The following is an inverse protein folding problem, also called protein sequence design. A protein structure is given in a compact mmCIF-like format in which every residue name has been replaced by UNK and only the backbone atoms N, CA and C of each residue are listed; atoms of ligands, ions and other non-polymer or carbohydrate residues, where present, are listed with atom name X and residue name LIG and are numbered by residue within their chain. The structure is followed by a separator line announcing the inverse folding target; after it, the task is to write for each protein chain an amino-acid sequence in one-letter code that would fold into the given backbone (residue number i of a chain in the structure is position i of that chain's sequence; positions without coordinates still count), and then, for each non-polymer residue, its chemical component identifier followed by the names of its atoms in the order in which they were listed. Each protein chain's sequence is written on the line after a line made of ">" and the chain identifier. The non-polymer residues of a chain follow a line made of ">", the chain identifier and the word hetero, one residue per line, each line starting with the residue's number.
data_IF_592055059937
#
_entry.id   IF_592055059937
#
_cell.length_a   1.000
_cell.length_b   1.000
_cell.length_c   1.000
_cell.angle_alpha   90.00
_cell.angle_beta   90.00
_cell.angle_gamma   90.00
#
_symmetry.space_group_name_H-M   'P 1'
#
loop_
_entity.id
_entity.type
_entity.pdbx_description
1 polymer ?
#
# COMPACT_ATOMS: atom_id res chain seq x y z
N UNK A 1 10.83 52.03 -16.08
CA UNK A 1 9.32 51.72 -16.43
C UNK A 1 9.13 51.34 -15.07
N UNK A 2 8.18 52.26 -14.15
CA UNK A 2 7.90 51.29 -12.73
C UNK A 2 7.01 50.34 -13.24
N UNK A 3 7.18 49.08 -12.72
CA UNK A 3 6.42 47.84 -12.54
C UNK A 3 4.80 48.35 -12.54
N UNK A 4 3.96 47.64 -13.10
CA UNK A 4 2.64 47.77 -13.00
C UNK A 4 2.80 47.57 -11.21
N UNK A 5 1.86 48.25 -10.10
CA UNK A 5 1.46 47.18 -8.87
C UNK A 5 0.81 47.07 -8.75
N UNK A 6 -0.41 46.35 -9.53
CA UNK A 6 -1.09 45.11 -9.33
C UNK A 6 -0.49 43.83 -9.83
N UNK A 7 1.13 43.63 -10.44
CA UNK A 7 1.90 43.16 -10.34
C UNK A 7 2.80 42.63 -9.24
N UNK A 8 3.63 44.17 -8.93
CA UNK A 8 3.89 43.60 -7.50
C UNK A 8 3.28 43.44 -6.12
N UNK A 9 2.22 43.79 -6.11
CA UNK A 9 1.06 43.27 -5.31
C UNK A 9 0.72 41.70 -5.10
N UNK A 10 0.58 41.28 -6.57
CA UNK A 10 0.73 39.65 -6.41
C UNK A 10 2.14 38.95 -6.56
N UNK A 11 3.28 39.23 -6.80
CA UNK A 11 4.90 38.44 -6.14
C UNK A 11 4.53 38.69 -4.86
N UNK A 12 4.24 39.86 -3.62
CA UNK A 12 4.18 40.08 -2.59
C UNK A 12 3.49 39.24 -1.93
N UNK A 13 2.32 39.12 -2.14
CA UNK A 13 1.30 37.92 -1.96
C UNK A 13 1.81 36.31 -2.15
N UNK A 14 2.25 36.32 -3.17
CA UNK A 14 3.05 35.06 -3.19
C UNK A 14 4.18 34.32 -2.95
N UNK A 15 4.63 36.34 -2.45
CA UNK A 15 6.03 35.24 -1.60
C UNK A 15 5.57 35.31 -0.02
N UNK A 16 4.74 36.30 0.50
CA UNK A 16 3.76 35.47 1.82
C UNK A 16 3.41 34.11 2.18
N UNK A 17 2.32 34.12 0.95
CA UNK A 17 1.69 32.24 1.20
C UNK A 17 3.11 31.09 0.74
N UNK A 18 4.37 31.47 0.13
CA UNK A 18 5.13 30.63 0.33
C UNK A 18 6.36 30.37 1.71
N UNK A 19 6.14 31.63 2.81
CA UNK A 19 6.25 31.24 3.51
C UNK A 19 5.47 30.68 5.00
N UNK A 20 4.23 30.17 4.60
CA UNK A 20 3.52 29.42 5.10
C UNK A 20 3.52 29.54 6.97
N UNK A 21 4.24 28.69 7.82
CA UNK A 21 3.83 29.59 9.27
C UNK A 21 5.07 30.24 9.46
N UNK A 22 5.87 30.55 8.72
CA UNK A 22 7.02 31.60 9.03
C UNK A 22 8.60 30.77 8.96
N UNK A 23 9.38 31.82 9.34
CA UNK A 23 10.79 31.09 9.09
C UNK A 23 11.18 30.48 10.28
N UNK A 24 10.32 30.66 11.49
CA UNK A 24 11.15 30.01 12.80
C UNK A 24 10.17 28.76 12.86
N UNK A 25 9.05 28.56 12.23
CA UNK A 25 8.68 27.76 12.03
C UNK A 25 9.15 26.47 11.11
N UNK A 26 9.61 26.78 10.14
CA UNK A 26 9.72 26.03 8.98
C UNK A 26 11.64 25.65 9.48
N UNK A 27 12.25 26.37 10.47
CA UNK A 27 13.47 25.95 10.84
C UNK A 27 13.61 24.66 11.94
N UNK A 28 12.20 25.09 12.52
CA UNK A 28 11.74 23.72 13.96
C UNK A 28 11.32 22.68 13.13
N UNK A 29 10.69 22.51 12.16
CA UNK A 29 10.16 21.42 11.14
C UNK A 29 11.60 21.21 10.30
N UNK A 30 12.72 21.33 10.03
CA UNK A 30 13.82 21.26 9.66
C UNK A 30 14.87 20.83 10.45
N UNK A 31 15.24 21.34 11.47
CA UNK A 31 15.66 20.46 12.77
C UNK A 31 14.90 19.46 13.33
N UNK A 32 14.21 18.58 12.91
CA UNK A 32 13.15 17.62 13.56
C UNK A 32 13.55 16.52 11.92
N UNK A 33 14.38 17.21 11.22
CA UNK A 33 14.59 15.96 10.08
C UNK A 33 13.75 15.85 8.81
N UNK A 34 12.81 17.04 9.07
CA UNK A 34 12.08 16.86 8.23
C UNK A 34 11.62 17.92 7.10
N UNK A 35 10.64 17.59 6.03
CA UNK A 35 10.99 18.80 5.00
C UNK A 35 9.58 19.55 5.35
N UNK A 36 9.47 21.25 4.18
CA UNK A 36 8.48 21.71 4.34
C UNK A 36 7.16 21.29 3.46
N UNK A 37 5.89 21.20 3.38
CA UNK A 37 5.50 20.67 2.38
C UNK A 37 5.80 20.88 0.55
N UNK A 38 6.26 22.38 0.62
CA UNK A 38 6.33 23.12 -0.93
C UNK A 38 7.81 21.96 -1.10
N UNK A 39 8.61 21.78 -0.34
CA UNK A 39 9.64 20.84 -0.72
C UNK A 39 9.66 19.72 -0.65
N UNK A 40 8.68 19.16 -0.37
CA UNK A 40 8.32 17.83 -0.83
C UNK A 40 7.69 17.93 -2.07
N UNK A 41 6.77 18.43 -2.10
CA UNK A 41 6.00 18.74 -3.77
C UNK A 41 7.35 18.82 -5.06
N UNK A 42 8.29 19.76 -4.41
CA UNK A 42 9.42 20.11 -5.40
C UNK A 42 10.16 19.23 -5.71
N UNK A 43 10.79 18.23 -4.33
CA UNK A 43 11.32 16.60 -4.24
C UNK A 43 10.74 15.33 -5.15
N UNK A 44 9.08 15.41 -4.91
CA UNK A 44 8.36 14.54 -5.25
C UNK A 44 8.05 14.59 -7.12
N UNK A 45 7.46 16.03 -7.29
CA UNK A 45 7.33 16.38 -9.16
C UNK A 45 8.44 16.85 -10.19
N UNK A 46 7.87 16.65 -11.20
CA UNK A 46 9.40 16.76 -12.13
C UNK A 46 9.75 18.28 -12.15
N UNK A 47 10.61 18.94 -12.35
CA UNK A 47 11.33 20.30 -12.31
C UNK A 47 10.83 21.02 -12.68
N UNK A 48 10.17 22.37 -11.91
CA UNK A 48 9.43 23.22 -13.18
C UNK A 48 8.01 22.85 -13.31
N UNK A 49 7.40 21.71 -13.08
CA UNK A 49 6.21 21.16 -13.37
C UNK A 49 4.99 21.17 -12.57
N UNK A 50 5.22 22.10 -11.68
CA UNK A 50 4.19 22.02 -10.29
C UNK A 50 3.33 23.45 -10.96
N UNK A 51 2.42 23.10 -10.64
CA UNK A 51 1.36 24.44 -11.09
C UNK A 51 0.25 24.45 -9.66
N UNK A 52 0.57 25.26 -8.82
CA UNK A 52 -0.12 25.38 -7.35
C UNK A 52 -1.11 26.10 -7.67
N UNK A 53 -2.48 25.78 -6.76
CA UNK A 53 -3.80 26.07 -6.79
C UNK A 53 -4.41 26.26 -5.21
N UNK A 54 -5.38 27.19 -5.55
CA UNK A 54 -5.92 28.30 -4.29
C UNK A 54 -4.67 28.35 -3.35
N UNK A 55 -3.45 28.88 -3.47
CA UNK A 55 -2.59 29.30 -3.00
C UNK A 55 -2.69 30.29 -2.00
N UNK A 56 -3.76 31.07 -2.07
CA UNK A 56 -4.38 32.63 -1.60
C UNK A 56 -5.40 32.40 -0.89
N UNK A 57 -6.20 30.72 -0.66
CA UNK A 57 -7.40 30.40 0.22
C UNK A 57 -6.95 30.95 1.79
N UNK A 58 -7.98 31.41 2.55
CA UNK A 58 -7.46 31.53 3.95
C UNK A 58 -8.80 31.15 4.66
N UNK A 59 -8.81 30.48 5.51
CA UNK A 59 -9.69 30.11 6.66
C UNK A 59 -11.18 31.25 6.91
N UNK A 60 -12.16 31.25 6.89
CA UNK A 60 -13.05 32.07 7.13
C UNK A 60 -13.59 31.96 8.77
N UNK A 61 -13.05 31.49 9.51
CA UNK A 61 -13.70 31.16 10.77
C UNK A 61 -12.84 32.49 11.93
N UNK A 62 -13.65 32.39 13.06
CA UNK A 62 -13.62 33.80 13.40
C UNK A 62 -13.63 33.52 15.25
N UNK A 63 -13.96 32.56 15.28
CA UNK A 63 -14.27 31.77 17.02
C UNK A 63 -12.40 31.64 17.09
N UNK A 64 -12.79 31.62 18.75
CA UNK A 64 -11.40 31.38 19.48
C UNK A 64 -10.18 32.06 18.68
N UNK A 65 -10.11 33.09 18.80
CA UNK A 65 -9.74 34.51 17.91
C UNK A 65 -8.57 33.66 16.69
N UNK A 66 -9.03 33.05 15.23
CA UNK A 66 -8.78 32.94 14.36
C UNK A 66 -8.94 34.33 13.68
N UNK A 67 -9.44 34.89 13.43
CA UNK A 67 -10.07 36.03 12.76
C UNK A 67 -8.60 36.78 12.96
N UNK A 68 -7.63 36.81 13.99
CA UNK A 68 -6.38 37.69 13.97
C UNK A 68 -5.37 36.92 13.20
N UNK A 69 -5.26 35.93 12.66
CA UNK A 69 -4.32 35.20 12.33
C UNK A 69 -4.37 34.18 11.43
N UNK A 70 -4.63 35.03 9.83
CA UNK A 70 -4.89 34.14 8.66
C UNK A 70 -3.88 33.91 8.11
N UNK A 71 -3.58 32.56 7.44
CA UNK A 71 -2.26 31.95 6.35
C UNK A 71 -2.61 31.88 5.19
N UNK A 72 -2.50 32.77 4.19
CA UNK A 72 -2.50 32.37 2.93
C UNK A 72 -2.08 30.48 2.53
N UNK A 73 -3.23 30.01 2.22
CA UNK A 73 -3.36 28.06 1.63
C UNK A 73 -3.77 27.51 2.52
N UNK A 74 -4.59 27.98 3.97
CA UNK A 74 -5.06 27.32 5.28
C UNK A 74 -4.54 26.20 5.34
N UNK A 75 -3.01 25.67 5.42
CA UNK A 75 -1.97 24.67 5.82
C UNK A 75 -2.23 23.88 4.45
N UNK A 76 -2.50 23.46 3.87
CA UNK A 76 -2.30 22.86 2.36
C UNK A 76 -1.55 23.56 1.48
N UNK A 77 -0.61 22.65 0.71
CA UNK A 77 -0.17 23.11 -1.00
C UNK A 77 -1.00 21.86 -1.87
N UNK A 78 -1.42 22.24 -2.14
CA UNK A 78 -2.59 22.01 -3.17
C UNK A 78 -2.28 22.32 -5.31
N UNK A 79 -2.40 21.38 -5.51
CA UNK A 79 -2.27 21.62 -7.54
C UNK A 79 -2.10 20.17 -7.81
N UNK A 80 -1.16 20.26 -9.16
CA UNK A 80 -0.68 19.12 -10.50
C UNK A 80 0.65 19.55 -10.63
N UNK A 81 1.11 18.75 -11.22
CA UNK A 81 2.38 18.38 -11.85
C UNK A 81 2.91 16.96 -12.76
N UNK A 82 3.70 17.17 -12.84
CA UNK A 82 4.61 15.72 -13.83
C UNK A 82 5.25 15.20 -12.98
N UNK A 83 5.01 13.62 -12.95
CA UNK A 83 6.14 12.31 -12.47
C UNK A 83 6.86 11.82 -13.81
N UNK A 84 7.84 11.88 -13.96
CA UNK A 84 8.35 11.16 -15.36
C UNK A 84 7.44 11.52 -16.28
N UNK A 85 6.89 12.70 -17.00
CA UNK A 85 6.44 13.34 -17.66
C UNK A 85 4.57 12.99 -17.51
N UNK A 86 4.16 11.97 -16.60
CA UNK A 86 2.93 11.73 -16.44
C UNK A 86 2.26 12.81 -15.33
N UNK A 87 0.73 13.19 -15.78
CA UNK A 87 0.39 14.03 -14.93
C UNK A 87 -0.20 13.12 -13.59
N UNK A 88 -0.04 14.21 -12.83
CA UNK A 88 -0.67 13.98 -11.15
C UNK A 88 -0.79 15.11 -10.42
N UNK A 89 -2.27 14.57 -9.61
CA UNK A 89 -2.15 15.82 -8.63
C UNK A 89 -1.88 15.55 -7.23
N UNK A 90 -1.15 16.69 -6.99
CA UNK A 90 -0.80 16.25 -5.16
C UNK A 90 -1.62 17.08 -4.45
N UNK A 91 -1.79 17.08 -2.91
CA UNK A 91 -1.80 18.00 -1.99
C UNK A 91 -0.82 17.50 -0.80
N UNK A 92 -0.37 18.69 -0.19
CA UNK A 92 0.97 18.73 0.93
C UNK A 92 0.85 19.02 1.94
N UNK A 93 0.32 18.44 3.28
CA UNK A 93 0.09 19.49 4.50
C UNK A 93 1.43 20.16 5.21
N UNK A 94 0.75 21.10 5.14
CA UNK A 94 2.11 22.50 5.76
C UNK A 94 1.87 22.20 7.25
N UNK A 95 2.37 21.31 8.40
CA UNK A 95 2.71 20.85 9.37
C UNK A 95 3.25 22.76 10.07
N UNK A 96 3.78 23.60 9.83
CA UNK A 96 4.03 24.96 9.80
C UNK A 96 3.02 25.64 10.49
N UNK A 97 1.68 25.57 9.19
CA UNK A 97 0.80 26.74 9.26
C UNK A 97 -0.38 25.38 10.52
N UNK A 98 -0.79 26.11 11.60
CA UNK A 98 -1.69 25.21 12.38
C UNK A 98 -1.32 23.90 12.61
N UNK A 99 -0.33 23.27 12.92
CA UNK A 99 0.45 22.20 13.25
C UNK A 99 -0.69 21.46 12.14
N UNK A 100 -0.92 21.47 10.83
CA UNK A 100 -1.08 21.05 9.80
C UNK A 100 -2.68 20.85 9.97
N UNK A 101 -3.14 21.54 10.90
CA UNK A 101 -5.00 20.86 11.35
C UNK A 101 -5.21 21.51 10.10
N UNK A 102 -6.68 20.48 9.96
CA UNK A 102 -7.52 20.11 8.63
C UNK A 102 -8.72 20.84 9.20
N UNK A 103 -8.93 22.70 8.85
CA UNK A 103 -10.13 23.00 8.58
C UNK A 103 -11.13 23.05 7.39
N UNK A 104 -12.08 23.70 7.45
CA UNK A 104 -13.02 23.96 6.16
C UNK A 104 -12.43 24.63 4.73
N UNK A 105 -11.53 25.22 4.99
CA UNK A 105 -11.04 25.82 3.62
C UNK A 105 -9.94 24.55 3.37
N UNK A 106 -9.11 24.43 3.77
CA UNK A 106 -7.89 23.34 3.80
C UNK A 106 -8.71 22.14 3.24
N UNK A 107 -9.67 21.26 4.08
CA UNK A 107 -10.56 20.13 3.40
C UNK A 107 -11.22 20.84 1.82
N UNK A 108 -11.76 21.42 1.72
CA UNK A 108 -12.58 22.38 0.80
C UNK A 108 -10.81 22.53 -0.79
N UNK A 109 -9.80 22.67 -0.47
CA UNK A 109 -8.70 22.52 -1.20
C UNK A 109 -8.32 20.84 -1.29
N UNK A 110 -8.56 20.20 -0.79
CA UNK A 110 -8.04 18.67 -1.54
C UNK A 110 -8.94 18.28 -1.59
N UNK A 111 -10.40 18.08 -1.34
CA UNK A 111 -11.46 18.09 -2.28
C UNK A 111 -11.55 18.34 -3.50
N UNK A 112 -10.90 19.87 -3.84
CA UNK A 112 -11.45 20.45 -5.24
C UNK A 112 -9.99 19.32 -5.92
N UNK A 113 -8.99 19.28 -5.61
CA UNK A 113 -7.98 18.55 -6.07
C UNK A 113 -8.23 17.38 -6.61
N UNK A 114 -8.96 16.14 -5.56
CA UNK A 114 -9.57 15.31 -6.10
C UNK A 114 -10.57 15.15 -7.03
N UNK A 115 -11.58 15.88 -6.92
CA UNK A 115 -12.44 16.17 -8.32
C UNK A 115 -11.80 16.47 -9.45
N UNK A 116 -10.77 16.97 -9.47
CA UNK A 116 -10.00 17.40 -10.49
C UNK A 116 -9.07 16.45 -10.96
N UNK A 117 -8.54 15.48 -10.25
CA UNK A 117 -7.77 14.25 -10.31
C UNK A 117 -8.79 13.15 -11.46
N UNK A 118 -10.09 13.06 -10.80
CA UNK A 118 -10.85 12.58 -11.36
C UNK A 118 -11.89 12.55 -12.46
N UNK A 119 -11.59 14.44 -12.41
CA UNK A 119 -12.06 14.43 -13.33
C UNK A 119 -11.17 14.30 -14.95
N UNK A 120 -10.00 14.43 -14.70
CA UNK A 120 -8.82 14.09 -15.70
C UNK A 120 -8.11 12.63 -16.03
N UNK A 121 -8.85 11.77 -14.85
CA UNK A 121 -8.39 10.44 -14.82
C UNK A 121 -6.92 10.70 -14.55
N UNK A 122 -6.67 11.26 -13.74
CA UNK A 122 -4.88 11.14 -13.28
C UNK A 122 -4.49 10.81 -12.04
N UNK A 123 -3.40 10.25 -11.59
CA UNK A 123 -3.28 9.62 -10.12
C UNK A 123 -3.06 11.02 -8.85
N UNK A 124 -3.88 10.70 -7.49
CA UNK A 124 -3.88 11.58 -6.68
C UNK A 124 -2.69 11.18 -5.65
N UNK A 125 -2.34 11.99 -4.91
CA UNK A 125 -0.77 12.01 -3.75
C UNK A 125 -1.32 12.58 -3.00
N UNK A 126 -1.40 12.13 -2.03
CA UNK A 126 -1.51 12.89 -0.26
C UNK A 126 -0.15 12.95 0.39
N UNK A 127 0.34 14.02 0.82
CA UNK A 127 1.19 14.41 1.76
C UNK A 127 0.93 14.33 2.92
N UNK A 128 0.29 13.68 4.02
CA UNK A 128 0.33 13.91 5.18
C UNK A 128 1.35 14.46 6.44
N UNK A 129 0.58 15.40 6.69
CA UNK A 129 1.72 16.15 8.15
C UNK A 129 0.84 16.73 9.52
N UNK A 130 -0.04 16.30 9.72
CA UNK A 130 -1.36 17.04 10.61
C UNK A 130 -1.37 16.25 11.28
N UNK A 131 -2.05 17.47 12.49
CA UNK A 131 -2.00 17.02 13.96
C UNK A 131 -3.56 16.34 14.36
N UNK A 132 -4.70 16.55 12.86
CA UNK A 132 -5.87 16.31 13.20
C UNK A 132 -7.05 17.25 12.61
N UNK A 133 -8.21 17.25 13.33
CA UNK A 133 -8.64 18.34 13.11
C UNK A 133 -8.44 19.43 13.53
N UNK A 134 -8.91 20.53 12.73
CA UNK A 134 -9.15 21.84 13.68
C UNK A 134 -10.01 21.60 14.27
N UNK A 135 -10.05 22.26 16.09
CA UNK A 135 -10.92 21.79 17.05
C UNK A 135 -11.72 23.13 17.08
N UNK A 136 -10.66 24.58 16.39
CA UNK A 136 -11.01 25.95 16.54
C UNK A 136 -12.64 25.97 15.82
N UNK A 137 -12.60 25.30 14.61
CA UNK A 137 -13.67 24.97 13.89
C UNK A 137 -14.77 23.98 13.90
N UNK A 138 -14.60 23.14 15.06
CA UNK A 138 -15.96 22.50 15.40
C UNK A 138 -16.29 21.24 14.70
N UNK A 139 -17.25 21.31 13.90
CA UNK A 139 -18.39 20.15 13.13
C UNK A 139 -17.92 20.43 11.45
N UNK A 140 -17.56 21.70 11.50
CA UNK A 140 -16.88 22.02 10.29
C UNK A 140 -15.70 20.96 9.37
N UNK A 141 -14.74 21.47 10.91
CA UNK A 141 -13.72 20.69 10.08
C UNK A 141 -13.73 18.76 10.24
N UNK A 142 -14.80 18.54 10.67
CA UNK A 142 -15.38 17.27 10.52
C UNK A 142 -16.09 16.85 9.46
N UNK A 143 -17.26 17.62 9.02
CA UNK A 143 -17.29 17.54 7.52
C UNK A 143 -16.49 17.66 6.23
N UNK A 144 -15.83 18.69 6.79
CA UNK A 144 -14.14 18.57 5.50
C UNK A 144 -13.55 17.06 5.33
N UNK A 145 -13.70 16.51 6.76
CA UNK A 145 -12.66 15.02 6.65
C UNK A 145 -14.20 14.14 5.55
N UNK A 146 -14.98 14.27 5.97
CA UNK A 146 -16.16 13.38 5.61
C UNK A 146 -16.35 13.48 4.14
N UNK A 147 -16.26 15.05 3.77
CA UNK A 147 -16.37 14.96 2.03
C UNK A 147 -14.91 13.93 1.46
N UNK A 148 -13.60 14.13 2.15
CA UNK A 148 -12.66 13.72 1.71
C UNK A 148 -12.60 12.53 1.62
N UNK A 149 -13.69 11.69 2.36
CA UNK A 149 -13.46 10.28 2.39
C UNK A 149 -14.45 10.11 1.63
N UNK A 150 -15.26 10.61 1.72
CA UNK A 150 -16.60 10.62 0.07
C UNK A 150 -15.62 10.17 -1.32
N UNK A 151 -14.98 11.19 -1.54
CA UNK A 151 -13.99 10.90 -2.72
C UNK A 151 -12.74 10.24 -2.90
N UNK A 152 -12.41 9.76 -1.59
CA UNK A 152 -11.83 8.36 -1.55
C UNK A 152 -12.11 7.19 -2.04
N UNK A 153 -13.64 7.15 -1.63
CA UNK A 153 -14.69 6.23 -2.33
C UNK A 153 -14.54 6.44 -3.83
N UNK A 154 -14.95 7.26 -3.91
CA UNK A 154 -15.57 7.61 -5.80
C UNK A 154 -14.26 7.47 -6.52
N UNK A 155 -12.85 7.94 -5.60
CA UNK A 155 -11.73 7.48 -6.60
C UNK A 155 -11.16 6.28 -6.73
N UNK A 156 -11.55 5.32 -5.46
CA UNK A 156 -11.41 3.86 -5.45
C UNK A 156 -11.56 3.26 -6.43
N UNK A 157 -10.04 2.51 -7.30
CA UNK A 157 -10.48 1.71 -8.64
C UNK A 157 -10.57 2.48 -9.85
N UNK A 158 -10.64 3.85 -9.82
CA UNK A 158 -10.78 4.42 -10.66
C UNK A 158 -9.43 5.20 -11.23
N UNK A 159 -8.75 6.29 -9.92
CA UNK A 159 -7.39 7.06 -10.14
C UNK A 159 -6.60 6.21 -9.27
N UNK A 160 -5.49 5.92 -9.71
CA UNK A 160 -4.27 5.57 -8.18
C UNK A 160 -4.35 6.59 -7.18
N UNK A 161 -4.17 5.92 -6.17
CA UNK A 161 -4.64 7.15 -4.93
C UNK A 161 -3.12 6.64 -3.89
N UNK A 162 -2.52 7.07 -3.62
CA UNK A 162 -1.12 7.32 -2.31
C UNK A 162 -1.42 8.24 -2.03
N UNK A 163 -1.04 7.50 -0.70
CA UNK A 163 -1.02 8.37 0.82
C UNK A 163 0.61 8.39 1.18
N UNK A 164 1.58 9.40 1.52
CA UNK A 164 2.63 9.48 1.95
C UNK A 164 2.46 9.88 3.76
N UNK A 165 2.92 9.76 4.86
CA UNK A 165 2.72 9.50 5.88
C UNK A 165 4.12 10.30 6.36
N UNK A 166 4.34 11.65 6.24
CA UNK A 166 6.02 12.24 6.36
C UNK A 166 5.91 13.33 8.04
N UNK A 167 4.70 12.64 8.76
CA UNK A 167 4.98 13.45 10.07
C UNK A 167 3.70 13.02 10.77
N UNK A 168 3.28 13.19 11.82
CA UNK A 168 1.71 13.05 12.41
C UNK A 168 0.33 13.23 11.84
N UNK A 169 -0.26 12.11 11.99
CA UNK A 169 -1.23 11.48 11.41
C UNK A 169 -2.45 11.06 12.44
N UNK A 170 -3.17 12.06 12.60
CA UNK A 170 -3.83 11.38 14.39
C UNK A 170 -5.52 11.76 14.28
N UNK A 171 -6.02 10.73 14.60
CA UNK A 171 -7.74 11.06 14.69
C UNK A 171 -7.98 10.91 13.78
N UNK A 172 -9.20 11.51 13.19
CA UNK A 172 -10.07 11.37 11.97
C UNK A 172 -8.47 11.29 10.55
N UNK A 173 -7.71 11.95 10.46
CA UNK A 173 -6.80 12.34 9.50
C UNK A 173 -6.38 10.91 9.29
N UNK A 174 -6.25 9.48 9.45
CA UNK A 174 -6.01 8.22 9.51
C UNK A 174 -7.38 7.68 8.31
N UNK A 175 -8.16 8.27 8.47
CA UNK A 175 -8.88 7.13 7.47
C UNK A 175 -9.15 7.39 5.93
N UNK A 176 -8.63 8.70 5.92
CA UNK A 176 -8.12 8.93 4.13
C UNK A 176 -7.65 7.96 3.51
N UNK A 177 -5.83 8.23 4.33
CA UNK A 177 -5.18 7.22 3.90
C UNK A 177 -5.48 5.78 3.86
N UNK A 178 -6.01 5.03 4.80
CA UNK A 178 -6.59 3.85 5.12
C UNK A 178 -7.35 3.65 3.82
N UNK A 179 -8.47 4.49 3.29
CA UNK A 179 -9.06 4.30 1.97
C UNK A 179 -8.28 4.32 1.08
N UNK A 180 -7.10 4.92 0.57
CA UNK A 180 -6.16 4.94 -0.22
C UNK A 180 -5.55 3.35 -0.86
N UNK A 181 -5.02 3.48 -1.88
CA UNK A 181 -4.36 2.18 -2.54
C UNK A 181 -3.04 1.57 -1.46
N UNK A 182 -2.18 2.74 -1.84
CA UNK A 182 -0.73 2.22 -1.07
C UNK A 182 -0.58 3.79 0.00
N UNK A 183 -0.03 3.47 1.41
CA UNK A 183 0.66 3.86 2.46
C UNK A 183 2.23 3.86 2.53
N UNK A 184 2.63 5.10 2.30
CA UNK A 184 4.28 4.59 2.35
C UNK A 184 4.16 5.56 3.78
N UNK A 185 5.48 5.13 4.71
CA UNK A 185 5.37 5.76 6.01
C UNK A 185 6.79 6.09 6.07
N UNK A 186 7.56 6.99 6.22
CA UNK A 186 8.73 7.71 6.94
C UNK A 186 8.75 7.81 8.48
N UNK A 187 10.49 6.35 8.11
CA UNK A 187 10.51 5.98 10.17
C UNK A 187 10.97 7.24 10.73
N UNK A 188 10.68 7.32 12.39
CA UNK A 188 11.68 8.32 13.21
C UNK A 188 10.64 9.72 13.05
N UNK A 189 9.89 9.77 12.09
CA UNK A 189 9.11 11.47 11.73
C UNK A 189 7.84 11.26 11.51
N UNK A 190 7.56 9.99 10.95
CA UNK A 190 5.81 9.70 11.03
C UNK A 190 5.25 9.22 12.21
N UNK A 191 4.06 9.00 12.40
CA UNK A 191 3.25 8.39 13.10
C UNK A 191 1.47 8.65 12.74
N UNK A 192 0.63 7.04 13.06
CA UNK A 192 -0.61 7.33 12.52
C UNK A 192 -1.29 6.90 13.91
N UNK A 193 -2.73 7.24 14.27
CA UNK A 193 -3.56 6.05 15.25
C UNK A 193 -4.63 7.28 15.37
N UNK A 194 -5.96 6.65 15.41
CA UNK A 194 -6.95 7.02 16.00
C UNK A 194 -7.50 7.83 17.25
N UNK A 195 -6.47 7.36 18.06
CA UNK A 195 -6.16 7.15 19.54
C UNK A 195 -4.97 8.18 20.15
N UNK A 196 -4.90 8.75 20.40
CA UNK A 196 -3.45 9.26 20.78
C UNK A 196 -2.73 8.90 22.18
N UNK A 197 -1.39 8.52 22.52
CA UNK A 197 -1.05 7.38 23.50
C UNK A 197 -1.35 8.40 25.15
N UNK A 198 -1.91 9.34 25.18
CA UNK A 198 -2.39 10.18 26.31
C UNK A 198 -3.60 9.97 26.98
N UNK A 199 -4.46 9.77 25.73
CA UNK A 199 -5.84 9.07 25.61
C UNK A 199 -5.46 8.22 26.52
N UNK A 200 -4.90 6.79 26.03
CA UNK A 200 -4.86 5.40 25.81
C UNK A 200 -4.44 5.42 27.29
N UNK A 201 -3.99 6.03 28.14
CA UNK A 201 -3.33 5.99 29.09
C UNK A 201 -4.44 6.35 29.93
N UNK A 202 -5.05 7.41 29.82
CA UNK A 202 -6.02 8.09 30.72
C UNK A 202 -6.98 7.20 30.91
N UNK A 203 -7.60 6.60 29.59
CA UNK A 203 -8.65 5.33 29.61
C UNK A 203 -8.60 4.22 29.99
N UNK A 204 -7.25 3.27 30.17
CA UNK A 204 -6.90 1.83 30.03
C UNK A 204 -5.99 1.69 30.64
N UNK A 205 -5.21 2.92 31.27
CA UNK A 205 -4.07 2.73 32.01
C UNK A 205 -2.48 2.47 31.23
N UNK A 206 -2.94 1.73 30.37
CA UNK A 206 -1.65 1.63 29.19
C UNK A 206 -0.66 2.47 28.18
N UNK A 207 0.81 2.22 29.01
CA UNK A 207 1.60 3.74 28.69
C UNK A 207 2.67 2.71 27.43
N UNK A 208 1.70 3.24 25.85
CA UNK A 208 2.75 3.23 24.75
C UNK A 208 3.64 4.43 24.35
N UNK A 209 4.42 4.44 23.76
CA UNK A 209 4.86 5.90 23.08
C UNK A 209 4.01 6.41 21.53
N UNK A 210 4.50 6.92 21.10
CA UNK A 210 3.83 7.29 19.40
C UNK A 210 4.53 6.63 18.94
N UNK A 211 5.81 5.94 18.90
CA UNK A 211 6.57 5.05 17.83
C UNK A 211 6.26 3.47 18.06
N UNK A 212 5.91 3.58 19.26
CA UNK A 212 5.75 1.72 19.49
C UNK A 212 4.03 2.06 19.39
N UNK A 213 2.83 2.79 19.34
CA UNK A 213 1.70 2.76 19.27
C UNK A 213 1.29 2.64 17.74
N UNK A 214 2.11 3.82 16.85
CA UNK A 214 2.09 4.22 15.44
C UNK A 214 3.07 4.34 14.58
N UNK A 215 4.46 4.15 14.74
CA UNK A 215 5.13 4.60 13.92
C UNK A 215 4.93 3.53 12.77
N UNK A 216 6.44 3.88 11.47
CA UNK A 216 6.48 3.29 10.41
C UNK A 216 6.33 1.64 10.60
N UNK A 217 7.07 1.26 11.26
CA UNK A 217 7.22 -0.46 12.00
C UNK A 217 6.46 -0.70 11.97
N UNK A 218 5.88 -0.29 13.06
CA UNK A 218 4.38 -0.87 13.72
C UNK A 218 3.53 -1.05 12.89
N UNK A 219 3.21 0.04 12.05
CA UNK A 219 2.26 -0.13 10.99
C UNK A 219 2.21 -1.39 9.65
N UNK A 220 3.70 -1.10 9.25
CA UNK A 220 4.09 -2.13 7.97
C UNK A 220 4.29 -3.45 8.82
N UNK A 221 4.62 -4.09 10.62
CA UNK A 221 4.97 -5.01 10.57
C UNK A 221 3.88 -6.03 11.27
N UNK A 222 2.85 -4.98 12.30
CA UNK A 222 1.97 -5.44 13.31
C UNK A 222 0.74 -5.45 12.30
N UNK A 223 -0.01 -4.34 12.18
CA UNK A 223 -1.39 -3.68 11.73
C UNK A 223 -1.68 -3.81 10.13
N UNK A 224 -0.52 -3.88 9.35
CA UNK A 224 -0.61 -4.24 8.06
C UNK A 224 -1.56 -3.33 7.17
N UNK A 225 -1.10 -1.82 8.30
CA UNK A 225 -2.01 -0.46 7.15
C UNK A 225 -0.91 0.01 6.37
N UNK A 226 0.56 0.32 6.90
CA UNK A 226 1.67 0.84 6.06
C UNK A 226 2.11 -0.08 4.88
N UNK A 227 2.28 -0.24 3.74
CA UNK A 227 2.90 -0.82 2.60
C UNK A 227 4.08 -1.19 2.43
N UNK A 228 4.62 0.35 3.03
CA UNK A 228 5.89 0.60 2.79
C UNK A 228 6.57 1.67 4.13
N UNK A 229 7.70 1.00 4.69
CA UNK A 229 8.45 1.59 5.89
C UNK A 229 9.40 2.59 5.05
N UNK A 230 10.30 3.48 4.74
CA UNK A 230 11.01 4.49 4.29
C UNK A 230 11.86 4.59 5.06
N UNK A 231 13.09 4.69 5.45
CA UNK A 231 14.54 5.63 5.92
C UNK A 231 14.08 6.54 6.52
N UNK A 232 13.16 7.47 5.46
CA UNK A 232 13.14 8.82 5.60
C UNK A 232 12.47 9.66 4.21
N UNK A 233 12.11 10.57 4.50
CA UNK A 233 10.91 11.48 3.34
C UNK A 233 11.44 11.39 1.81
N UNK A 234 12.82 11.67 2.08
CA UNK A 234 13.27 11.05 0.01
C UNK A 234 12.85 9.75 -0.25
N UNK A 235 13.02 8.80 0.65
CA UNK A 235 13.13 7.53 -0.09
C UNK A 235 11.42 7.78 -0.03
N UNK A 236 10.74 7.83 0.85
CA UNK A 236 9.30 7.40 0.99
C UNK A 236 8.80 8.37 -0.63
N UNK A 237 9.35 9.52 -1.08
CA UNK A 237 8.79 10.32 -2.40
C UNK A 237 9.13 9.57 -3.28
N UNK A 238 10.70 9.04 -3.36
CA UNK A 238 11.35 7.51 -4.27
C UNK A 238 10.31 6.31 -4.61
N UNK A 239 10.10 6.14 -3.65
CA UNK A 239 9.19 4.71 -3.08
C UNK A 239 7.91 5.26 -4.01
N UNK A 240 7.08 6.54 -3.74
CA UNK A 240 5.90 7.03 -4.71
C UNK A 240 6.33 6.84 -6.70
N UNK A 241 7.05 7.48 -6.89
CA UNK A 241 7.80 7.54 -8.03
C UNK A 241 8.00 6.15 -8.39
N UNK A 242 8.51 5.21 -7.84
CA UNK A 242 8.95 4.04 -8.16
C UNK A 242 7.36 3.25 -8.15
N UNK A 243 6.61 3.35 -7.11
CA UNK A 243 5.22 2.46 -7.15
C UNK A 243 4.46 3.00 -9.18
N UNK A 244 4.36 4.53 -8.71
CA UNK A 244 3.53 5.44 -10.39
C UNK A 244 4.19 4.43 -11.88
N UNK A 245 5.23 4.31 -11.95
CA UNK A 245 5.99 3.84 -12.56
C UNK A 245 5.44 2.12 -13.20
N UNK A 246 4.73 1.42 -11.90
CA UNK A 246 3.63 0.26 -12.32
C UNK A 246 2.44 0.61 -12.77
N UNK A 247 1.99 1.52 -12.69
CA UNK A 247 0.80 2.10 -12.54
C UNK A 247 -0.11 2.47 -13.77
N UNK A 248 -1.38 2.79 -14.15
CA UNK A 248 -1.77 3.64 -15.33
C UNK A 248 -2.08 4.66 -14.67
N UNK A 249 -2.48 5.83 -15.57
CA UNK A 249 -2.83 6.82 -14.72
C UNK A 249 -4.80 6.87 -14.38
N UNK A 250 -4.97 6.00 -15.04
CA UNK A 250 -6.86 5.34 -14.38
C UNK A 250 -6.89 4.14 -14.67
N UNK A 251 -8.14 3.60 -14.65
CA UNK A 251 -8.50 2.00 -14.70
C UNK A 251 -9.18 2.23 -16.31
N UNK A 252 -9.24 3.18 -16.90
CA UNK A 252 -9.46 2.89 -18.78
C UNK A 252 -7.79 2.76 -19.46
N UNK A 253 -7.29 3.19 -18.62
CA UNK A 253 -5.40 3.06 -19.71
C UNK A 253 -4.98 1.95 -18.68
N UNK A 254 -3.97 1.44 -20.00
CA UNK A 254 -3.02 0.38 -19.93
C UNK A 254 -2.20 0.52 -19.01
N UNK A 255 -1.17 -0.38 -18.03
CA UNK A 255 -0.28 0.26 -17.27
C UNK A 255 1.04 0.87 -18.05
N UNK A 256 1.77 1.31 -17.63
CA UNK A 256 3.14 2.04 -18.87
C UNK A 256 3.67 0.83 -19.14
N UNK A 257 4.30 0.67 -20.33
CA UNK A 257 5.49 -0.17 -20.60
C UNK A 257 6.71 0.42 -20.73
N UNK A 258 7.59 -0.14 -20.83
CA UNK A 258 9.17 0.24 -20.82
C UNK A 258 9.92 -0.55 -21.25
N UNK A 259 10.97 0.09 -22.08
CA UNK A 259 12.22 -0.99 -22.81
C UNK A 259 12.83 -2.12 -21.97
N UNK A 260 12.47 -3.05 -22.22
CA UNK A 260 12.97 -4.45 -22.21
C UNK A 260 14.70 -4.38 -22.16
N UNK A 261 15.20 -4.56 -21.41
CA UNK A 261 17.07 -5.01 -21.93
C UNK A 261 16.89 -6.29 -21.87
N UNK A 262 16.21 -6.97 -21.10
CA UNK A 262 15.96 -8.60 -20.26
C UNK A 262 15.87 -8.93 -21.76
N UNK A 263 16.30 -10.61 -22.43
CA UNK A 263 16.07 -11.30 -22.76
C UNK A 263 14.78 -12.32 -22.64
N UNK A 264 13.86 -11.67 -23.35
CA UNK A 264 12.38 -12.40 -23.34
C UNK A 264 12.95 -14.03 -22.76
N UNK A 265 13.53 -15.08 -23.79
CA UNK A 265 14.01 -16.02 -23.90
C UNK A 265 15.04 -16.44 -23.10
N UNK A 266 15.39 -15.95 -21.53
CA UNK A 266 16.14 -15.94 -21.02
C UNK A 266 16.08 -17.56 -19.96
N UNK A 267 16.84 -18.66 -20.69
CA UNK A 267 17.15 -19.80 -20.15
C UNK A 267 17.88 -19.21 -18.36
N UNK A 268 17.55 -19.87 -17.26
CA UNK A 268 17.93 -20.12 -16.07
C UNK A 268 18.16 -21.16 -15.36
N UNK A 269 19.29 -22.11 -15.14
CA UNK A 269 19.55 -23.67 -14.94
C UNK A 269 19.21 -23.22 -13.72
N UNK A 270 19.39 -22.34 -12.68
CA UNK A 270 19.63 -22.39 -11.29
C UNK A 270 18.01 -22.25 -10.73
N UNK A 271 17.05 -22.10 -11.50
CA UNK A 271 15.53 -22.52 -11.94
C UNK A 271 15.05 -23.87 -11.12
N UNK A 272 16.08 -24.87 -11.62
CA UNK A 272 16.37 -26.10 -11.45
C UNK A 272 16.42 -26.74 -10.12
N UNK A 273 17.33 -26.13 -9.70
CA UNK A 273 17.83 -26.33 -8.02
C UNK A 273 17.52 -25.62 -6.64
N UNK A 274 16.41 -24.36 -7.07
CA UNK A 274 16.03 -23.60 -6.21
C UNK A 274 14.92 -24.33 -5.35
N UNK A 275 14.29 -25.05 -5.99
CA UNK A 275 13.43 -26.09 -5.06
C UNK A 275 13.67 -26.89 -4.30
N UNK A 276 13.55 -27.47 -3.04
CA UNK A 276 14.26 -28.47 -2.32
C UNK A 276 13.83 -29.90 -3.04
N UNK A 277 14.08 -30.73 -3.59
CA UNK A 277 13.70 -32.50 -3.57
C UNK A 277 13.06 -32.76 -2.28
N UNK A 278 13.67 -32.36 -1.04
CA UNK A 278 12.98 -32.56 0.00
C UNK A 278 11.89 -32.10 0.57
N UNK A 279 10.31 -32.60 0.61
CA UNK A 279 9.81 -31.58 0.82
C UNK A 279 9.33 -30.85 2.27
N UNK A 280 9.98 -31.15 2.95
CA UNK A 280 9.70 -30.20 4.56
C UNK A 280 11.02 -29.09 4.46
N UNK A 281 11.61 -28.88 3.13
CA UNK A 281 12.97 -28.06 3.35
C UNK A 281 12.24 -26.81 2.46
N UNK A 282 12.52 -25.87 3.60
CA UNK A 282 12.21 -24.21 2.97
C UNK A 282 12.92 -23.61 1.82
N UNK A 283 12.65 -22.91 1.21
CA UNK A 283 13.32 -21.99 0.22
C UNK A 283 12.87 -20.64 -0.06
N UNK A 284 13.77 -19.86 -0.35
CA UNK A 284 13.56 -18.50 -0.56
C UNK A 284 12.33 -18.41 -2.00
N UNK A 285 11.11 -17.83 -1.82
CA UNK A 285 10.13 -17.68 -3.14
C UNK A 285 10.66 -16.68 -3.60
N UNK A 286 11.59 -15.27 -3.28
CA UNK A 286 12.35 -14.00 -3.78
C UNK A 286 13.27 -14.40 -4.47
N UNK A 287 13.69 -15.40 -4.47
CA UNK A 287 15.20 -16.18 -5.28
C UNK A 287 14.62 -16.91 -6.71
N UNK A 288 12.96 -17.17 -6.63
CA UNK A 288 12.63 -17.67 -8.05
C UNK A 288 11.96 -16.44 -8.83
N UNK A 289 11.49 -15.46 -8.22
CA UNK A 289 10.50 -14.56 -8.49
C UNK A 289 11.79 -13.25 -9.23
N UNK A 290 12.59 -13.03 -8.63
CA UNK A 290 14.18 -12.37 -8.96
C UNK A 290 14.46 -12.33 -10.45
N UNK A 291 14.57 -13.92 -10.39
CA UNK A 291 14.99 -14.87 -11.40
C UNK A 291 14.02 -14.73 -12.88
N UNK A 292 12.51 -15.23 -13.04
CA UNK A 292 11.67 -14.98 -13.80
C UNK A 292 11.37 -13.54 -14.17
N UNK A 293 11.63 -12.47 -13.56
CA UNK A 293 10.92 -11.01 -13.82
C UNK A 293 12.18 -10.55 -14.45
N UNK A 294 11.87 -9.66 -15.07
CA UNK A 294 13.10 -8.34 -16.01
C UNK A 294 14.02 -8.20 -14.96
N UNK A 295 15.22 -7.88 -14.80
CA UNK A 295 16.04 -8.01 -13.86
C UNK A 295 16.21 -6.33 -13.16
N UNK A 296 15.75 -6.28 -11.99
CA UNK A 296 15.94 -5.02 -11.28
C UNK A 296 14.54 -4.67 -11.14
N UNK A 297 13.30 -5.62 -11.80
CA UNK A 297 12.13 -5.01 -11.84
C UNK A 297 11.20 -5.37 -10.40
N UNK A 298 11.88 -6.41 -9.59
CA UNK A 298 11.20 -6.56 -8.08
C UNK A 298 11.20 -5.32 -7.03
N UNK A 299 9.33 -5.57 -7.07
CA UNK A 299 8.79 -4.11 -6.22
C UNK A 299 7.66 -5.09 -5.11
N UNK A 300 8.36 -5.17 -3.94
CA UNK A 300 7.75 -5.85 -3.08
C UNK A 300 6.79 -5.02 -2.38
N UNK A 301 5.40 -5.09 -1.83
CA UNK A 301 4.45 -4.62 -1.27
C UNK A 301 4.41 -5.77 0.58
N UNK A 302 4.28 -4.74 0.87
CA UNK A 302 4.00 -5.12 2.27
C UNK A 302 4.95 -6.34 2.65
N UNK A 303 6.27 -6.27 2.54
CA UNK A 303 6.85 -7.39 2.47
C UNK A 303 7.75 -7.59 4.28
N UNK A 304 7.18 -6.62 5.39
CA UNK A 304 7.30 -6.84 6.22
C UNK A 304 6.11 -7.50 7.24
N UNK A 305 5.08 -7.34 6.59
CA UNK A 305 3.66 -7.84 6.86
C UNK A 305 3.24 -9.35 6.39
N UNK A 306 2.95 -9.89 7.03
CA UNK A 306 1.86 -11.16 6.63
C UNK A 306 3.04 -12.25 5.82
N UNK A 307 4.21 -12.17 5.92
CA UNK A 307 5.82 -12.95 5.07
C UNK A 307 5.53 -14.32 4.76
N UNK A 308 4.90 -15.01 5.24
CA UNK A 308 4.10 -16.22 4.64
C UNK A 308 3.28 -16.18 3.52
N UNK A 309 3.02 -14.94 2.71
CA UNK A 309 2.59 -15.05 1.19
C UNK A 309 3.54 -13.31 0.58
N UNK A 310 4.10 -13.50 -0.30
CA UNK A 310 4.64 -12.52 -0.63
C UNK A 310 3.75 -11.55 -1.64
N UNK A 311 3.74 -10.34 -1.97
CA UNK A 311 2.75 -9.63 -3.03
C UNK A 311 3.75 -8.32 -3.77
N UNK A 312 4.04 -8.16 -5.12
CA UNK A 312 4.50 -7.00 -5.30
C UNK A 312 4.40 -7.00 -6.85
N UNK A 313 4.62 -5.75 -7.38
CA UNK A 313 4.91 -5.57 -8.67
C UNK A 313 6.29 -5.97 -9.42
N UNK A 314 6.40 -6.52 -10.71
CA UNK A 314 7.48 -7.14 -11.45
C UNK A 314 7.21 -6.37 -12.89
N UNK A 315 7.88 -6.19 -13.84
CA UNK A 315 7.92 -6.39 -15.33
C UNK A 315 8.32 -7.70 -16.24
N UNK A 316 7.39 -7.92 -16.51
CA UNK A 316 7.95 -8.81 -17.79
C UNK A 316 8.31 -8.80 -19.37
N UNK A 317 9.11 -8.32 -20.03
CA UNK A 317 9.16 -7.65 -21.38
C UNK A 317 8.71 -6.55 -21.00
N UNK A 318 9.20 -5.98 -20.00
CA UNK A 318 8.91 -4.28 -20.12
C UNK A 318 7.15 -4.25 -19.42
N UNK A 319 6.62 -5.08 -19.22
CA UNK A 319 5.09 -4.76 -19.16
C UNK A 319 4.94 -5.11 -17.53
N UNK A 320 4.35 -4.16 -16.82
CA UNK A 320 3.89 -3.96 -15.18
C UNK A 320 2.57 -5.62 -15.44
N UNK A 321 3.39 -6.36 -13.68
CA UNK A 321 2.79 -7.18 -13.63
C UNK A 321 2.64 -7.16 -12.12
N UNK A 322 1.41 -7.80 -11.22
CA UNK A 322 1.00 -8.22 -10.09
C UNK A 322 1.81 -9.33 -9.64
N UNK A 323 2.92 -9.80 -8.64
CA UNK A 323 2.77 -11.03 -8.17
C UNK A 323 2.30 -11.45 -7.27
N UNK A 324 1.77 -12.64 -6.73
CA UNK A 324 1.55 -13.17 -5.26
C UNK A 324 1.92 -14.87 -5.31
N UNK A 325 2.83 -14.85 -3.98
CA UNK A 325 3.50 -15.93 -4.32
C UNK A 325 3.59 -16.47 -2.92
N UNK A 326 3.10 -17.72 -2.75
CA UNK A 326 3.37 -18.35 -1.00
C UNK A 326 5.09 -18.00 -0.93
N UNK A 327 5.12 -18.01 0.66
CA UNK A 327 6.63 -18.04 0.93
C UNK A 327 7.31 -19.48 1.68
N UNK A 328 7.90 -20.39 1.37
CA UNK A 328 8.19 -21.21 2.09
C UNK A 328 8.93 -21.66 3.27
N UNK A 329 9.88 -20.75 3.43
CA UNK A 329 10.47 -20.29 4.73
C UNK A 329 9.68 -19.30 5.36
N UNK A 330 8.50 -18.98 5.57
CA UNK A 330 7.76 -18.44 6.63
C UNK A 330 6.51 -19.03 6.86
N UNK A 331 6.40 -20.32 8.04
CA UNK A 331 4.90 -20.41 8.35
C UNK A 331 4.99 -21.84 7.53
N UNK A 332 6.21 -21.82 6.19
CA UNK A 332 5.81 -23.30 5.72
C UNK A 332 5.06 -22.71 4.30
N UNK A 333 4.80 -21.10 4.23
CA UNK A 333 3.83 -21.16 2.77
C UNK A 333 2.75 -21.26 2.92
N UNK A 334 1.89 -21.47 4.51
CA UNK A 334 0.53 -21.38 4.89
C UNK A 334 -0.27 -20.06 4.27
N UNK A 335 -1.71 -20.39 4.49
CA UNK A 335 -2.29 -19.18 4.08
C UNK A 335 -2.74 -19.59 5.66
N UNK A 336 -3.30 -17.80 5.90
CA UNK A 336 -3.89 -17.36 7.44
C UNK A 336 -4.53 -16.19 6.74
N UNK A 337 -5.25 -15.71 8.19
CA UNK A 337 -5.92 -14.47 8.26
C UNK A 337 -5.15 -13.05 7.93
N UNK A 338 -3.79 -12.98 7.61
CA UNK A 338 -3.65 -11.64 7.64
C UNK A 338 -3.01 -12.29 6.31
N UNK A 339 -2.45 -13.14 6.11
CA UNK A 339 -1.89 -13.21 4.27
C UNK A 339 -3.16 -13.36 3.40
N UNK A 340 -4.61 -13.74 3.64
CA UNK A 340 -5.49 -13.57 2.85
C UNK A 340 -5.73 -12.47 2.78
N UNK A 341 -5.82 -11.15 3.89
CA UNK A 341 -6.50 -10.03 3.79
C UNK A 341 -5.06 -9.21 2.95
N UNK A 342 -4.08 -9.45 2.65
CA UNK A 342 -3.36 -8.60 2.33
C UNK A 342 -3.16 -9.14 0.72
N UNK A 343 -2.80 -10.66 0.18
CA UNK A 343 -3.26 -10.83 -1.08
C UNK A 343 -4.46 -10.46 -1.64
N UNK A 344 -5.63 -10.39 -1.05
CA UNK A 344 -6.76 -9.89 -1.73
C UNK A 344 -7.13 -8.49 -2.13
N UNK A 345 -6.74 -7.83 -0.99
CA UNK A 345 -6.33 -6.32 -1.33
C UNK A 345 -5.49 -5.92 -2.89
N UNK A 346 -4.28 -6.79 -2.20
CA UNK A 346 -3.73 -6.52 -3.66
C UNK A 346 -3.66 -6.82 -5.20
N UNK A 347 -4.59 -8.40 -5.02
CA UNK A 347 -5.00 -8.91 -6.21
C UNK A 347 -6.27 -7.94 -6.90
N UNK A 348 -6.94 -7.38 -6.17
CA UNK A 348 -8.56 -6.69 -6.77
C UNK A 348 -7.22 -5.21 -6.98
N UNK A 349 -6.76 -4.80 -5.99
CA UNK A 349 -5.87 -3.32 -7.10
C UNK A 349 -5.13 -3.74 -8.37
N UNK A 350 -4.49 -5.14 -8.60
CA UNK A 350 -4.48 -5.11 -9.43
C UNK A 350 -5.56 -5.18 -10.94
N UNK A 351 -6.44 -5.89 -10.49
CA UNK A 351 -7.49 -5.93 -11.27
C UNK A 351 -8.08 -4.55 -11.58
N UNK A 352 -8.30 -4.03 -10.72
CA UNK A 352 -9.26 -2.56 -10.63
C UNK A 352 -8.47 -1.61 -11.98
N UNK A 353 -7.11 -1.63 -11.67
CA UNK A 353 -6.22 -1.16 -12.95
C UNK A 353 -5.26 -1.91 -13.99
N UNK A 354 -5.77 -3.37 -14.70
CA UNK A 354 -5.45 -3.51 -15.92
C UNK A 354 -3.95 -3.87 -15.70
N UNK A 355 -3.98 -4.57 -14.68
CA UNK A 355 -2.37 -5.21 -14.12
C UNK A 355 -2.49 -6.70 -14.44
N UNK A 356 -2.12 -7.51 -15.18
CA UNK A 356 -1.99 -8.92 -15.39
C UNK A 356 -1.12 -9.58 -13.96
N UNK A 357 -2.02 -10.32 -13.41
CA UNK A 357 -1.28 -11.37 -11.73
C UNK A 357 -0.44 -12.63 -12.73
N UNK A 358 0.27 -12.55 -11.98
CA UNK A 358 0.99 -14.30 -11.74
C UNK A 358 1.61 -14.52 -10.51
N UNK A 359 0.62 -15.78 -10.35
CA UNK A 359 0.41 -16.56 -9.08
C UNK A 359 1.42 -17.73 -9.12
N UNK A 360 2.82 -17.40 -7.93
CA UNK A 360 3.48 -18.55 -7.78
C UNK A 360 3.16 -19.70 -6.67
N UNK A 361 2.60 -20.99 -6.52
CA UNK A 361 1.94 -21.90 -5.41
C UNK A 361 3.18 -22.78 -5.12
N UNK A 362 3.35 -22.62 -3.95
CA UNK A 362 3.52 -23.78 -2.79
C UNK A 362 3.10 -23.44 -1.74
N UNK A 363 2.08 -24.21 -1.37
CA UNK A 363 1.00 -23.96 0.11
C UNK A 363 0.77 -25.06 0.23
N UNK A 364 0.73 -25.66 1.34
CA UNK A 364 0.36 -26.65 2.16
C UNK A 364 -1.05 -27.12 2.52
N UNK A 365 -1.62 -25.98 2.87
CA UNK A 365 -3.19 -25.19 3.28
C UNK A 365 -3.16 -24.00 3.99
N UNK A 366 -4.09 -23.92 5.26
CA UNK A 366 -4.26 -23.40 5.76
C UNK A 366 -3.87 -23.48 6.85
N UNK A 367 -3.12 -21.93 7.76
CA UNK A 367 -2.41 -22.36 9.00
C UNK A 367 -3.50 -22.61 9.78
N UNK A 368 -3.60 -24.11 10.88
CA UNK A 368 -4.27 -24.55 11.58
C UNK A 368 -4.09 -24.10 13.03
N UNK A 369 -4.99 -23.44 13.45
CA UNK A 369 -5.01 -23.14 15.18
C UNK A 369 -6.38 -22.26 15.49
N UNK A 370 -7.03 -22.71 16.73
CA UNK A 370 -8.14 -21.46 17.30
C UNK A 370 -8.00 -20.33 17.08
N UNK A 371 -7.05 -19.83 17.17
CA UNK A 371 -6.81 -18.56 16.72
C UNK A 371 -6.92 -18.05 15.42
N UNK A 372 -6.84 -18.75 14.54
CA UNK A 372 -7.34 -18.87 13.02
C UNK A 372 -8.97 -18.54 12.91
N UNK A 373 -9.53 -19.75 13.72
CA UNK A 373 -10.78 -19.71 13.02
C UNK A 373 -11.11 -18.71 14.15
N UNK A 374 -11.18 -18.40 15.37
CA UNK A 374 -11.32 -17.31 16.03
C UNK A 374 -11.47 -15.80 15.49
N UNK A 375 -10.14 -15.88 14.80
CA UNK A 375 -10.09 -14.69 13.71
C UNK A 375 -10.53 -14.67 12.80
N UNK A 376 -11.30 -15.80 12.45
CA UNK A 376 -12.60 -15.72 11.07
C UNK A 376 -11.63 -15.95 10.42
N UNK A 377 -11.33 -17.17 9.95
CA UNK A 377 -10.41 -17.42 8.89
C UNK A 377 -11.17 -17.96 7.54
N UNK A 378 -12.25 -18.47 7.60
CA UNK A 378 -13.20 -18.44 6.58
C UNK A 378 -13.93 -17.32 6.01
N UNK A 379 -13.99 -16.60 6.67
CA UNK A 379 -14.39 -15.01 6.17
C UNK A 379 -13.28 -14.32 5.48
N UNK A 380 -11.43 -14.86 6.30
CA UNK A 380 -10.35 -13.52 5.94
C UNK A 380 -10.21 -14.15 4.52
N UNK A 381 -9.81 -16.02 4.76
CA UNK A 381 -9.63 -16.72 3.43
C UNK A 381 -10.43 -16.84 2.22
N UNK A 382 -11.83 -16.45 2.43
CA UNK A 382 -13.14 -16.16 1.14
C UNK A 382 -12.47 -14.83 0.75
N UNK A 383 -11.96 -13.98 1.56
CA UNK A 383 -12.04 -12.87 0.72
C UNK A 383 -10.44 -12.89 -0.51
N UNK A 384 -9.80 -13.93 -0.17
CA UNK A 384 -8.61 -14.01 -1.52
C UNK A 384 -9.46 -14.97 -2.58
N UNK A 385 -9.74 -15.73 -2.50
CA UNK A 385 -10.66 -16.46 -3.15
C UNK A 385 -11.93 -15.48 -4.06
N UNK A 386 -12.62 -14.78 -3.29
CA UNK A 386 -13.44 -13.89 -4.28
C UNK A 386 -12.15 -12.60 -4.73
N UNK A 387 -11.46 -12.44 -4.57
CA UNK A 387 -10.61 -11.37 -5.30
C UNK A 387 -10.04 -12.00 -6.56
N UNK A 388 -9.36 -13.32 -6.57
CA UNK A 388 -9.47 -14.15 -7.84
C UNK A 388 -10.68 -14.60 -8.82
N UNK A 389 -11.68 -14.74 -8.03
CA UNK A 389 -13.09 -15.06 -8.69
C UNK A 389 -13.58 -13.93 -9.66
N UNK A 390 -13.50 -12.72 -9.03
CA UNK A 390 -13.88 -11.63 -9.47
C UNK A 390 -13.45 -10.99 -10.76
N UNK A 391 -11.63 -11.24 -10.84
CA UNK A 391 -10.56 -10.34 -11.46
C UNK A 391 -10.69 -11.17 -13.09
N UNK A 392 -10.53 -10.77 -13.73
CA UNK A 392 -10.73 -10.33 -14.88
C UNK A 392 -9.52 -10.15 -15.64
N UNK A 393 -8.67 -9.29 -15.30
CA UNK A 393 -6.96 -9.41 -15.58
C UNK A 393 -6.87 -10.97 -15.93
N UNK A 394 -5.62 -11.15 -17.39
CA UNK A 394 -4.93 -11.64 -17.39
C UNK A 394 -4.65 -12.46 -15.64
N UNK A 395 -4.67 -14.08 -16.09
CA UNK A 395 -4.11 -14.91 -14.76
C UNK A 395 -2.96 -15.76 -15.16
N UNK A 396 -1.99 -15.93 -14.45
CA UNK A 396 -0.85 -16.92 -14.63
C UNK A 396 -0.77 -17.82 -13.05
N UNK A 397 -0.46 -19.13 -13.48
CA UNK A 397 -0.30 -20.11 -12.09
C UNK A 397 0.51 -20.51 -12.55
N UNK A 398 1.63 -20.94 -11.66
CA UNK A 398 2.76 -21.32 -11.68
C UNK A 398 2.94 -22.79 -10.07
N UNK A 399 2.61 -23.79 -10.27
CA UNK A 399 3.06 -24.34 -9.14
C UNK A 399 4.21 -25.06 -9.11
N UNK A 400 4.96 -24.37 -8.25
CA UNK A 400 6.52 -24.91 -7.72
C UNK A 400 6.59 -26.00 -6.97
N UNK A 401 5.97 -26.21 -6.23
CA UNK A 401 5.55 -27.12 -5.10
C UNK A 401 4.47 -28.05 -5.10
N UNK A 402 3.74 -27.53 -3.58
CA UNK A 402 2.69 -28.06 -2.75
C UNK A 402 1.55 -27.39 -3.45
N UNK A 403 0.56 -27.91 -3.68
CA UNK A 403 -0.49 -26.97 -3.82
C UNK A 403 -1.82 -28.13 -3.22
N UNK A 404 -2.61 -27.92 -2.06
CA UNK A 404 -3.24 -29.10 -1.49
C UNK A 404 -4.51 -28.24 -0.75
N UNK A 405 -5.57 -29.22 -1.20
CA UNK A 405 -6.87 -28.77 -0.71
C UNK A 405 -7.15 -28.00 -0.71
N UNK A 406 -8.25 -26.69 -0.22
CA UNK A 406 -8.67 -25.21 -0.23
C UNK A 406 -7.87 -24.18 -0.66
N UNK A 407 -6.75 -24.81 -0.63
CA UNK A 407 -5.36 -23.39 -0.31
C UNK A 407 -5.32 -23.36 -1.96
N UNK A 408 -4.68 -24.95 -2.57
CA UNK A 408 -4.88 -25.04 -4.27
C UNK A 408 -5.96 -23.72 -4.82
N UNK A 409 -7.66 -24.45 -4.51
CA UNK A 409 -8.10 -23.28 -5.13
C UNK A 409 -8.30 -21.80 -4.91
N UNK A 410 -7.93 -21.81 -4.11
CA UNK A 410 -7.68 -19.86 -3.49
C UNK A 410 -6.51 -19.41 -3.93
N UNK A 411 -5.61 -20.15 -4.50
CA UNK A 411 -4.39 -19.88 -5.03
C UNK A 411 -4.30 -19.56 -6.76
N UNK A 412 -5.57 -19.01 -7.48
CA UNK A 412 -5.68 -18.99 -8.80
C UNK A 412 -5.91 -20.24 -9.95
N UNK A 413 -6.33 -21.07 -8.84
CA UNK A 413 -6.57 -22.35 -9.50
C UNK A 413 -7.16 -22.73 -11.10
N UNK A 414 -6.97 -23.43 -12.16
CA UNK A 414 -7.81 -23.34 -13.32
C UNK A 414 -9.27 -23.26 -13.05
N UNK A 415 -9.91 -23.91 -12.55
CA UNK A 415 -11.36 -23.69 -11.69
C UNK A 415 -12.00 -22.78 -11.61
N UNK A 416 -11.24 -21.40 -10.93
CA UNK A 416 -11.48 -20.02 -10.63
C UNK A 416 -11.23 -19.07 -11.59
N UNK A 417 -11.11 -19.26 -13.16
CA UNK A 417 -10.65 -18.77 -14.01
C UNK A 417 -9.38 -18.14 -14.52
N UNK A 418 -8.49 -19.04 -13.62
CA UNK A 418 -7.14 -19.15 -14.00
C UNK A 418 -6.88 -19.05 -16.00
N UNK A 419 -6.19 -18.26 -16.31
CA UNK A 419 -6.20 -18.57 -18.28
C UNK A 419 -5.09 -19.65 -18.60
N UNK A 420 -3.53 -19.72 -17.26
CA UNK A 420 -2.68 -20.69 -17.77
C UNK A 420 -2.66 -20.47 -16.70
N UNK A 421 -2.68 -22.37 -16.53
CA UNK A 421 -1.98 -22.55 -15.29
C UNK A 421 -0.62 -23.72 -15.72
N UNK A 422 0.60 -23.75 -14.72
CA UNK A 422 1.99 -24.76 -15.69
C UNK A 422 2.10 -25.10 -13.82
N UNK A 423 3.10 -26.42 -14.44
CA UNK A 423 3.82 -27.19 -13.12
C UNK A 423 4.77 -27.01 -13.10
N UNK A 424 5.64 -27.07 -12.21
CA UNK A 424 7.00 -27.58 -12.26
C UNK A 424 7.23 -29.71 -11.82
N UNK A 425 8.19 -29.91 -12.44
CA UNK A 425 8.31 -31.62 -12.49
C UNK A 425 8.51 -31.58 -10.55
N UNK A 426 8.50 -30.55 -9.49
CA UNK A 426 8.19 -30.74 -8.53
C UNK A 426 7.20 -30.24 -8.04
N UNK A 427 5.83 -30.61 -8.82
CA UNK A 427 4.72 -30.05 -8.44
C UNK A 427 3.70 -30.96 -7.83
N UNK A 428 3.37 -31.31 -6.58
CA UNK A 428 2.38 -31.84 -6.03
C UNK A 428 1.01 -31.06 -5.48
N UNK A 429 0.17 -31.54 -6.64
CA UNK A 429 -1.11 -31.18 -6.86
C UNK A 429 -2.50 -32.13 -5.61
N UNK A 430 -2.63 -32.05 -4.79
CA UNK A 430 -3.44 -33.20 -3.74
C UNK A 430 -4.73 -32.63 -3.05
N UNK A 431 -5.73 -33.39 -2.67
CA UNK A 431 -6.79 -32.96 -1.88
C UNK A 431 -6.66 -32.56 -0.48
N UNK A 432 -5.91 -33.25 0.22
CA UNK A 432 -4.75 -32.79 1.73
C UNK A 432 -3.45 -33.38 1.60
N UNK A 433 -2.73 -33.27 2.23
CA UNK A 433 -1.21 -33.96 2.62
C UNK A 433 -1.69 -35.31 2.41
N UNK A 434 -0.08 -35.60 2.07
CA UNK A 434 -0.63 -37.21 1.58
C UNK A 434 -0.55 -38.09 2.89
N UNK A 435 0.18 -37.95 4.18
CA UNK A 435 0.28 -38.13 5.53
C UNK A 435 -1.36 -38.22 6.04
N UNK A 436 -2.35 -37.19 5.89
CA UNK A 436 -3.89 -37.08 6.35
C UNK A 436 -4.40 -37.98 5.72
N UNK A 437 -3.74 -37.80 4.15
CA UNK A 437 -5.25 -38.73 3.25
C UNK A 437 -4.94 -40.53 3.52
N UNK A 438 -3.56 -40.76 3.75
CA UNK A 438 -3.53 -42.36 4.01
C UNK A 438 -4.40 -42.65 5.13
N UNK A 439 -3.64 -41.72 6.32
CA UNK A 439 -4.93 -42.45 7.64
C UNK A 439 -5.92 -42.24 7.36
N UNK A 440 -6.56 -41.63 6.47
CA UNK A 440 -8.36 -41.29 6.53
C UNK A 440 -8.44 -42.47 5.46
N UNK A 441 -8.29 -42.91 4.54
CA UNK A 441 -8.25 -43.81 3.39
C UNK A 441 -8.17 -44.86 3.63
N UNK A 442 -7.09 -45.78 4.54
CA UNK A 442 -6.57 -46.90 4.46
C UNK A 442 -6.89 -47.20 5.95
N UNK A 443 -7.25 -46.05 7.22
CA UNK A 443 -7.79 -46.27 8.33
C UNK A 443 -7.78 -47.76 8.91
N UNK A 444 -8.81 -48.30 7.91
CA UNK A 444 -9.01 -49.88 8.52
C UNK A 444 -7.96 -50.59 8.63
N UNK A 445 -7.17 -50.74 7.33
CA UNK A 445 -6.06 -51.55 7.20
C UNK A 445 -4.66 -50.89 7.89
N UNK A 446 -4.47 -50.17 7.83
CA UNK A 446 -3.55 -49.81 9.01
C UNK A 446 -4.05 -50.16 10.76
N UNK A 447 -5.42 -49.97 11.08
CA UNK A 447 -5.73 -50.63 12.46
C UNK A 447 -5.17 -52.28 12.24
N UNK A 448 -5.62 -52.58 11.30
CA UNK A 448 -5.32 -54.47 11.33
C UNK A 448 -4.53 -54.76 10.91
N UNK A 449 -3.50 -54.28 10.79
CA UNK A 449 -2.29 -54.41 10.44
C UNK A 449 -1.01 -54.92 11.77
N UNK A 450 -0.70 -55.66 11.52
CA UNK A 450 0.72 -56.19 12.39
C UNK A 450 1.45 -55.43 13.11
N UNK A 451 1.86 -53.85 12.46
CA UNK A 451 3.00 -53.36 12.58
C UNK A 451 2.22 -51.85 11.74
N UNK A 452 1.06 -51.17 12.52
CA UNK A 452 0.41 -50.03 12.11
C UNK A 452 1.03 -49.02 11.48
N UNK A 453 2.66 -48.98 12.24
CA UNK A 453 3.35 -47.51 11.83
C UNK A 453 3.97 -48.31 10.31
N UNK A 454 4.55 -49.06 10.55
CA UNK A 454 5.51 -49.95 9.16
C UNK A 454 3.92 -49.71 8.17
N UNK A 455 2.80 -49.59 8.62
CA UNK A 455 1.84 -49.66 7.03
C UNK A 455 1.83 -49.00 6.75
N UNK A 456 1.30 -47.66 7.58
CA UNK A 456 1.16 -46.66 7.30
C UNK A 456 2.38 -45.80 6.54
N UNK A 457 3.74 -45.86 6.93
CA UNK A 457 4.78 -45.58 5.91
C UNK A 457 4.64 -46.02 5.11
N UNK A 458 3.91 -47.12 4.17
CA UNK A 458 4.10 -48.11 3.20
C UNK A 458 3.13 -47.88 2.07
N UNK A 459 1.88 -47.08 2.80
CA UNK A 459 1.04 -46.10 1.90
C UNK A 459 0.93 -44.98 1.43
#
# INVERSE_FOLDING_TARGET
>A
MAGDERVEELRRRKALAKLGGGKERTNAQRAKGKRTARERVELLLDSGSFVEMDAFVEHRTTEFGMDQKRIAGDGVVTGHGTIDGRTVFVFSQDFTVFGGSLGEMHANKIVKIMDMAMKVGAPVIGLNDSGGARIQEGVISLGGYAEIFYRNVLASGVVPQISAILGPCAGGAVYSPAMTDFIIMAKGTSNMFITGPGVIKAVTGESVTFEALGGALTHAEKSGVAHFAAEDEAEALRIVRRLLSYLPSNNVDDPPVLAAEDDANRMDPELATIVPREPNKPYDMLEVIKRIVDRGSWFEVHGLWARNIVVGFARLTGHPIGIVANQPKVLAGTLDNTSSIKAARFVRFCDSFNIPLLTLVDVPGFLPGSDQEYGGIIRNGAKLLFAYCESTVPKVTIVTRKAYGGAYDVMSSKHIRGDFNFAWPSAELAVMGPEGAVQIIFKKEIEEAADPAKREKEL
#
